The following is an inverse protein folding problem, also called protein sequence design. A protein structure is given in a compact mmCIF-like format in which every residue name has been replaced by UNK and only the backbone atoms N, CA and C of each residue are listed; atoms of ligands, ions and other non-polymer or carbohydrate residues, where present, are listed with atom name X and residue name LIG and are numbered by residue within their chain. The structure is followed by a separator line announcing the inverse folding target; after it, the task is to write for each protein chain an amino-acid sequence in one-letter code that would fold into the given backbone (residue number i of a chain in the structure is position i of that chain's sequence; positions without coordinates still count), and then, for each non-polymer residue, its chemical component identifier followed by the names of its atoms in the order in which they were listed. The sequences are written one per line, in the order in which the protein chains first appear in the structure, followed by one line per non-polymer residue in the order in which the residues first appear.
data_IF_379766688843
#
_entry.id   IF_379766688843
#
_cell.length_a   1.000
_cell.length_b   1.000
_cell.length_c   1.000
_cell.angle_alpha   90.00
_cell.angle_beta   90.00
_cell.angle_gamma   90.00
#
_symmetry.space_group_name_H-M   'P 1'
#
loop_
_entity.id
_entity.type
_entity.pdbx_description
1 polymer ?
#
# COMPACT_ATOMS: atom_id res chain seq x y z
N UNK A 1 -10.04 3.42 -14.77
CA UNK A 1 -10.30 3.44 -13.58
C UNK A 1 -10.96 4.63 -13.17
N UNK A 2 -11.75 4.53 -11.86
CA UNK A 2 -12.73 5.60 -11.38
C UNK A 2 -11.85 5.67 -9.68
N UNK A 3 -11.31 6.39 -9.04
CA UNK A 3 -11.08 6.78 -8.24
C UNK A 3 -12.14 7.75 -6.96
N UNK A 4 -12.23 7.21 -5.96
CA UNK A 4 -13.18 8.13 -4.74
C UNK A 4 -12.65 7.91 -3.57
N UNK A 5 -11.78 9.40 -3.33
CA UNK A 5 -11.06 9.82 -1.93
C UNK A 5 -12.73 9.92 -1.21
N UNK A 6 -12.84 9.44 -0.27
CA UNK A 6 -14.01 9.27 0.87
C UNK A 6 -13.45 9.81 2.06
N UNK A 7 -14.53 11.13 2.77
CA UNK A 7 -14.17 11.82 3.72
C UNK A 7 -14.73 10.79 5.09
N UNK A 8 -15.47 11.04 6.22
CA UNK A 8 -15.60 10.12 7.46
C UNK A 8 -17.18 9.81 6.99
N UNK A 9 -17.96 11.31 7.00
CA UNK A 9 -19.65 10.95 6.21
C UNK A 9 -19.31 10.08 5.26
N UNK A 10 -18.72 10.54 4.37
CA UNK A 10 -18.78 9.59 2.92
C UNK A 10 -18.80 8.07 3.08
N UNK A 11 -17.68 7.41 4.11
CA UNK A 11 -17.75 6.11 4.54
C UNK A 11 -18.64 5.79 5.28
N UNK A 12 -19.39 6.41 6.01
CA UNK A 12 -20.60 6.04 6.49
C UNK A 12 -21.99 6.15 5.75
N UNK A 13 -21.94 6.77 5.22
CA UNK A 13 -23.05 6.52 4.10
C UNK A 13 -23.33 5.15 2.67
N UNK A 14 -21.87 4.73 2.83
CA UNK A 14 -21.41 3.66 2.40
C UNK A 14 -21.57 2.38 3.05
N UNK A 15 -21.21 2.48 4.24
CA UNK A 15 -21.92 1.37 5.62
C UNK A 15 -23.34 1.82 5.43
N UNK A 16 -24.14 2.31 5.43
CA UNK A 16 -25.35 2.62 5.42
C UNK A 16 -26.02 1.96 4.25
N UNK A 17 -25.60 2.32 2.98
CA UNK A 17 -26.12 1.73 1.81
C UNK A 17 -25.66 0.08 1.78
N UNK A 18 -24.61 -0.37 2.11
CA UNK A 18 -24.72 -1.64 2.26
C UNK A 18 -25.17 -2.61 3.17
N UNK A 19 -25.41 -2.24 4.71
CA UNK A 19 -26.84 -2.33 5.17
C UNK A 19 -28.20 -2.68 4.81
N UNK A 20 -28.49 -1.67 3.81
CA UNK A 20 -29.79 -1.50 3.32
C UNK A 20 -29.35 -2.64 2.18
N UNK A 21 -28.95 -2.81 1.31
CA UNK A 21 -28.43 -3.55 0.18
C UNK A 21 -28.74 -5.49 0.73
N UNK A 22 -27.93 -5.51 1.91
CA UNK A 22 -27.53 -6.73 2.48
C UNK A 22 -28.48 -7.16 3.10
N UNK A 23 -29.24 -6.94 4.02
CA UNK A 23 -30.10 -7.53 4.53
C UNK A 23 -29.24 -7.65 6.14
N UNK A 24 -30.01 -8.43 7.15
CA UNK A 24 -29.29 -9.03 8.76
C UNK A 24 -28.54 -10.46 8.43
N UNK A 25 -26.89 -10.25 8.01
CA UNK A 25 -26.09 -11.62 7.72
C UNK A 25 -25.23 -11.33 7.68
N UNK A 26 -23.65 -12.10 7.86
CA UNK A 26 -22.54 -12.22 8.10
C UNK A 26 -21.55 -11.86 7.18
N UNK A 27 -22.06 -11.63 5.83
CA UNK A 27 -20.89 -11.12 4.85
C UNK A 27 -21.54 -9.77 4.64
N UNK A 28 -22.25 -9.47 4.76
CA UNK A 28 -22.25 -7.55 4.67
C UNK A 28 -22.18 -6.57 6.55
N UNK A 29 -22.14 -7.75 7.61
CA UNK A 29 -21.61 -7.33 8.46
C UNK A 29 -19.81 -7.53 8.75
N UNK A 30 -19.30 -8.06 7.92
CA UNK A 30 -17.92 -8.68 7.80
C UNK A 30 -17.13 -7.51 6.99
N UNK A 31 -17.88 -6.59 6.12
CA UNK A 31 -17.62 -5.98 4.89
C UNK A 31 -17.84 -4.27 5.74
N UNK A 32 -18.89 -4.38 6.31
CA UNK A 32 -19.07 -2.81 7.26
C UNK A 32 -18.36 -3.09 8.54
N UNK A 33 -17.93 -4.03 9.56
CA UNK A 33 -16.69 -3.77 10.38
C UNK A 33 -15.42 -3.73 9.50
N UNK A 34 -15.34 -4.23 8.50
CA UNK A 34 -13.79 -3.71 7.88
C UNK A 34 -13.76 -2.12 7.53
N UNK A 35 -15.05 -2.20 6.98
CA UNK A 35 -15.27 -0.32 6.04
C UNK A 35 -14.24 0.41 7.72
N UNK A 36 -15.64 -0.12 8.93
CA UNK A 36 -14.99 0.32 9.93
C UNK A 36 -13.40 0.69 10.37
N UNK A 37 -12.97 -0.32 10.43
CA UNK A 37 -11.53 -0.98 10.80
C UNK A 37 -10.79 0.24 9.95
N UNK A 38 -10.81 0.24 8.12
CA UNK A 38 -10.35 1.06 7.26
C UNK A 38 -10.24 2.72 8.20
N UNK A 39 -11.63 3.16 8.65
CA UNK A 39 -11.95 4.51 8.96
C UNK A 39 -11.02 4.51 10.51
N UNK A 40 -10.85 3.73 10.87
CA UNK A 40 -10.09 4.00 12.09
C UNK A 40 -8.80 4.32 11.63
N UNK A 41 -8.24 3.44 10.96
CA UNK A 41 -6.33 3.44 10.58
C UNK A 41 -6.35 4.59 10.10
N UNK A 42 -7.29 5.23 8.50
CA UNK A 42 -7.44 6.24 7.95
C UNK A 42 -7.30 7.37 9.03
N UNK A 43 -8.06 7.45 10.20
CA UNK A 43 -8.13 8.45 11.73
C UNK A 43 -6.56 8.90 12.28
N UNK A 44 -6.06 7.97 12.24
CA UNK A 44 -4.69 7.74 12.68
C UNK A 44 -3.63 8.27 12.21
N UNK A 45 -3.87 8.58 10.45
CA UNK A 45 -2.45 9.43 9.95
C UNK A 45 -3.24 10.51 9.53
N UNK A 46 -1.77 11.27 9.51
CA UNK A 46 -2.24 13.13 9.53
C UNK A 46 -2.29 13.07 7.92
N UNK A 47 -3.50 13.23 7.47
CA UNK A 47 -4.19 13.61 6.59
C UNK A 47 -4.96 12.29 5.82
N UNK A 48 -5.20 11.56 6.87
CA UNK A 48 -5.51 10.02 6.15
C UNK A 48 -7.80 10.14 5.95
N UNK A 49 -7.99 8.96 4.42
CA UNK A 49 -8.50 8.89 4.29
C UNK A 49 -8.81 7.65 3.42
N UNK A 50 -9.88 7.23 3.60
CA UNK A 50 -10.30 6.24 3.16
C UNK A 50 -10.53 6.36 1.05
N UNK A 51 -9.60 5.73 0.19
CA UNK A 51 -9.67 5.49 -0.77
C UNK A 51 -10.37 4.69 -1.07
N UNK A 52 -11.71 4.66 -2.40
CA UNK A 52 -12.66 3.84 -3.16
C UNK A 52 -11.69 3.82 -4.42
N UNK A 53 -11.15 2.19 -5.17
CA UNK A 53 -11.60 2.17 -6.51
C UNK A 53 -11.84 1.17 -6.87
N UNK A 54 -12.94 1.82 -8.25
CA UNK A 54 -13.44 0.87 -9.14
C UNK A 54 -13.01 0.70 -10.54
N UNK A 55 -12.28 -0.83 -10.73
CA UNK A 55 -11.80 -1.65 -11.81
C UNK A 55 -13.05 -1.39 -12.58
N UNK A 56 -13.04 -0.25 -13.85
CA UNK A 56 -13.88 -0.30 -14.81
C UNK A 56 -14.22 0.04 -15.95
N UNK A 57 -12.92 -0.55 -16.36
CA UNK A 57 -11.91 0.29 -17.52
C UNK A 57 -10.93 -0.64 -18.07
N UNK A 58 -10.39 -1.01 -19.46
CA UNK A 58 -9.30 -1.79 -19.88
C UNK A 58 -7.93 -1.28 -19.89
N UNK A 59 -7.86 0.06 -18.68
CA UNK A 59 -6.46 0.46 -18.47
C UNK A 59 -5.34 -0.39 -17.20
N UNK A 60 -5.03 -1.67 -18.12
CA UNK A 60 -4.12 -2.59 -17.51
C UNK A 60 -5.04 -3.82 -17.09
N UNK A 61 -5.82 -4.25 -16.67
CA UNK A 61 -6.33 -5.33 -16.15
C UNK A 61 -7.55 -6.06 -17.09
N UNK A 62 -7.66 -7.60 -16.70
CA UNK A 62 -8.42 -8.28 -17.11
C UNK A 62 -9.54 -8.26 -17.30
N UNK A 63 -10.68 -8.50 -18.39
CA UNK A 63 -11.68 -8.30 -18.05
C UNK A 63 -13.01 -9.08 -16.87
N UNK A 64 -11.90 -10.06 -16.65
CA UNK A 64 -12.76 -10.55 -15.08
C UNK A 64 -12.62 -9.45 -13.74
N UNK A 65 -11.37 -8.62 -13.66
CA UNK A 65 -11.29 -8.16 -12.98
C UNK A 65 -12.40 -6.56 -12.99
N UNK A 66 -13.04 -6.31 -14.06
CA UNK A 66 -14.24 -5.45 -14.02
C UNK A 66 -15.38 -5.67 -13.16
N UNK A 67 -16.02 -4.46 -12.52
CA UNK A 67 -16.91 -3.89 -11.52
C UNK A 67 -16.30 -4.39 -10.22
N UNK A 68 -14.87 -4.99 -10.07
CA UNK A 68 -14.43 -5.35 -8.38
C UNK A 68 -13.59 -3.65 -7.89
N UNK A 69 -13.93 -3.56 -6.74
CA UNK A 69 -14.05 -2.12 -6.16
C UNK A 69 -13.08 -2.87 -4.63
N UNK A 70 -11.98 -2.20 -4.60
CA UNK A 70 -11.04 -2.29 -3.79
C UNK A 70 -11.02 -1.17 -2.66
N UNK A 71 -10.79 -1.31 -1.65
CA UNK A 71 -10.82 -0.22 -0.44
C UNK A 71 -9.19 0.34 0.39
N UNK A 72 -9.13 1.42 0.42
CA UNK A 72 -7.45 1.35 0.57
C UNK A 72 -7.37 2.67 1.29
N UNK A 73 -6.38 2.51 2.73
CA UNK A 73 -5.95 3.89 3.59
C UNK A 73 -4.83 4.16 2.74
N UNK A 74 -5.31 5.99 2.86
CA UNK A 74 -4.29 6.75 1.99
C UNK A 74 -3.77 8.07 3.37
N UNK A 75 -2.73 8.83 3.10
CA UNK A 75 -1.64 8.30 2.65
C UNK A 75 -1.20 6.77 2.53
N UNK A 76 -0.79 6.32 1.66
CA UNK A 76 -0.30 4.70 1.95
C UNK A 76 1.17 4.88 2.57
N UNK A 77 1.00 4.04 3.84
CA UNK A 77 2.47 3.74 4.78
C UNK A 77 2.55 2.19 4.94
N UNK A 78 3.75 2.15 4.85
CA UNK A 78 4.44 0.70 4.65
C UNK A 78 3.74 -0.24 6.05
N UNK A 79 3.75 -1.51 5.68
CA UNK A 79 3.02 -2.58 6.85
C UNK A 79 1.42 -2.35 7.60
N UNK A 80 0.89 -0.74 6.74
CA UNK A 80 -0.50 -1.08 6.93
C UNK A 80 -1.37 -1.79 6.28
N UNK A 81 -1.12 -2.27 5.07
CA UNK A 81 -1.49 -3.42 4.28
C UNK A 81 -2.43 -3.26 3.10
N UNK A 82 -2.60 -3.38 1.87
CA UNK A 82 -3.88 -2.94 1.10
C UNK A 82 -4.41 -4.02 0.53
N UNK A 83 -5.61 -3.74 0.87
CA UNK A 83 -7.03 -4.65 0.40
C UNK A 83 -7.09 -4.83 -0.88
N UNK A 84 -6.12 -5.10 -1.29
CA UNK A 84 -6.35 -5.51 -3.35
C UNK A 84 -4.92 -6.18 -3.86
N UNK A 85 -4.91 -6.83 -4.80
CA UNK A 85 -3.91 -7.69 -5.57
C UNK A 85 -2.64 -6.68 -6.19
N UNK A 86 -2.78 -5.21 -6.60
CA UNK A 86 -2.29 -4.39 -7.21
C UNK A 86 -3.01 -3.06 -7.28
N UNK A 87 -1.57 -2.89 -5.71
CA UNK A 87 -1.67 -1.45 -5.25
C UNK A 87 -0.20 -0.58 -5.91
N UNK A 88 -0.35 -0.10 -6.79
CA UNK A 88 0.90 1.02 -7.60
C UNK A 88 1.56 2.23 -6.34
N UNK A 89 1.14 2.03 -5.22
CA UNK A 89 1.99 2.82 -4.17
C UNK A 89 2.92 1.74 -3.75
N UNK A 90 2.59 0.41 -3.59
CA UNK A 90 3.78 -0.56 -3.20
C UNK A 90 4.90 -0.67 -3.78
N UNK A 91 4.46 -0.34 -5.79
CA UNK A 91 5.94 -0.45 -6.28
C UNK A 91 6.66 1.09 -6.57
N UNK A 92 5.77 2.00 -6.05
CA UNK A 92 6.63 3.23 -6.10
C UNK A 92 7.41 2.81 -4.86
N UNK A 93 7.09 2.95 -3.43
CA UNK A 93 8.09 2.98 -2.56
C UNK A 93 9.15 1.72 -3.02
N UNK A 94 9.03 0.11 -3.41
CA UNK A 94 9.63 -0.64 -3.90
C UNK A 94 10.70 0.31 -5.09
N UNK A 95 10.12 0.41 -6.32
CA UNK A 95 11.60 1.27 -6.62
C UNK A 95 12.44 2.58 -6.47
N UNK A 96 12.07 2.80 -5.15
CA UNK A 96 12.52 4.16 -4.34
C UNK A 96 13.42 3.51 -3.65
N UNK A 97 13.15 2.79 -2.88
CA UNK A 97 14.08 1.98 -2.17
C UNK A 97 15.23 1.32 -3.22
N UNK A 98 14.76 0.44 -3.73
CA UNK A 98 16.23 -0.11 -4.90
C UNK A 98 16.65 0.86 -5.11
N UNK A 99 16.29 2.00 -5.70
CA UNK A 99 16.94 2.99 -6.25
C UNK A 99 18.42 3.75 -5.36
N UNK A 100 17.68 3.92 -4.11
CA UNK A 100 18.57 4.43 -2.92
C UNK A 100 19.77 3.19 -2.88
N UNK A 101 19.49 1.97 -2.51
CA UNK A 101 20.54 1.16 -2.69
C UNK A 101 20.87 0.38 -3.53
N UNK A 102 21.05 1.31 -5.07
CA UNK A 102 21.63 0.72 -6.41
C UNK A 102 21.33 -0.35 -6.92
N UNK A 103 19.88 -0.93 -6.68
CA UNK A 103 19.22 -2.22 -7.20
C UNK A 103 18.73 -1.71 -8.25
N UNK A 104 18.86 -2.12 -9.29
CA UNK A 104 17.80 -2.35 -11.19
C UNK A 104 16.67 -2.85 -10.29
N UNK A 105 15.53 -2.12 -9.86
CA UNK A 105 14.15 -2.49 -9.91
C UNK A 105 13.58 -3.30 -11.10
N UNK A 106 13.78 -2.52 -12.37
CA UNK A 106 12.85 -2.77 -13.59
C UNK A 106 13.02 -4.03 -13.92
N UNK A 107 15.07 -4.75 -13.36
CA UNK A 107 15.41 -5.43 -13.89
C UNK A 107 14.99 -6.52 -13.12
N UNK A 108 15.02 -6.44 -11.97
CA UNK A 108 14.12 -7.50 -10.99
C UNK A 108 12.74 -7.81 -11.27
N UNK A 109 11.96 -6.91 -11.51
CA UNK A 109 10.95 -7.02 -12.51
C UNK A 109 10.42 -8.04 -13.17
N UNK A 110 11.39 -7.17 -14.24
CA UNK A 110 11.23 -8.34 -15.42
C UNK A 110 11.50 -9.71 -15.39
N UNK A 111 12.35 -10.26 -14.56
CA UNK A 111 13.30 -11.76 -14.38
C UNK A 111 12.30 -12.18 -13.39
N UNK A 112 11.23 -11.59 -12.53
CA UNK A 112 10.19 -12.19 -11.84
C UNK A 112 8.67 -12.37 -12.83
N UNK A 113 8.96 -11.40 -13.82
CA UNK A 113 7.40 -11.47 -14.94
C UNK A 113 7.73 -10.98 -16.62
N UNK A 114 8.59 -12.28 -17.34
CA UNK A 114 9.03 -11.99 -18.26
C UNK A 114 8.41 -11.57 -19.00
N UNK A 115 6.84 -11.86 -18.82
CA UNK A 115 5.75 -11.68 -19.92
C UNK A 115 5.01 -10.56 -19.94
N UNK A 116 5.46 -10.06 -18.83
CA UNK A 116 4.44 -9.14 -18.35
C UNK A 116 4.72 -7.34 -19.19
N UNK A 117 4.34 -6.39 -19.94
CA UNK A 117 4.83 -5.05 -19.86
C UNK A 117 5.15 -4.37 -18.68
N UNK A 118 6.07 -3.70 -18.47
CA UNK A 118 7.01 -2.98 -17.05
C UNK A 118 7.29 -1.08 -17.52
N UNK A 119 6.82 -0.72 -19.09
CA UNK A 119 6.66 0.57 -18.80
C UNK A 119 6.40 1.75 -17.52
N UNK A 120 5.39 1.19 -17.45
CA UNK A 120 4.34 1.70 -16.16
C UNK A 120 5.08 1.59 -14.73
N UNK A 121 6.57 0.90 -15.01
CA UNK A 121 7.32 1.37 -13.58
C UNK A 121 7.82 2.63 -14.37
N UNK A 122 8.06 3.11 -15.12
CA UNK A 122 9.33 4.17 -14.69
C UNK A 122 8.40 5.12 -15.02
N UNK A 123 6.57 5.30 -15.01
CA UNK A 123 6.29 6.65 -14.89
C UNK A 123 5.48 6.90 -13.41
N UNK A 124 5.92 5.88 -12.87
CA UNK A 124 5.72 5.64 -11.59
C UNK A 124 6.01 7.31 -10.87
N UNK A 125 6.88 7.61 -10.99
CA UNK A 125 7.75 8.73 -10.30
C UNK A 125 7.10 10.39 -10.37
N UNK A 126 6.44 10.16 -11.46
CA UNK A 126 6.42 11.46 -12.54
C UNK A 126 4.61 11.28 -11.67
N UNK A 127 3.94 10.72 -11.52
CA UNK A 127 2.40 10.32 -11.42
C UNK A 127 2.02 10.80 -9.65
N UNK A 128 1.87 12.23 -9.85
CA UNK A 128 2.11 13.69 -8.66
C UNK A 128 0.83 12.83 -7.75
N UNK A 129 -0.12 12.92 -8.06
CA UNK A 129 -1.58 11.95 -7.62
C UNK A 129 -1.03 10.59 -6.91
N UNK A 130 -0.19 9.54 -6.92
CA UNK A 130 0.32 8.85 -6.35
C UNK A 130 1.48 9.00 -5.35
N UNK A 131 2.43 10.02 -5.77
CA UNK A 131 3.48 10.33 -4.95
C UNK A 131 3.07 11.48 -3.72
N UNK A 132 2.03 11.89 -3.57
CA UNK A 132 1.11 12.84 -3.03
C UNK A 132 0.39 11.47 -2.36
N UNK A 133 0.06 10.31 -2.33
CA UNK A 133 -0.75 9.82 -1.44
C UNK A 133 0.37 8.32 -1.19
N UNK A 134 1.79 8.35 -1.14
CA UNK A 134 2.69 7.83 -0.36
C UNK A 134 3.71 8.34 -0.33
N UNK A 135 3.55 7.61 1.66
CA UNK A 135 4.93 8.07 2.57
C UNK A 135 5.62 7.46 2.27
N UNK A 136 6.56 8.22 1.52
CA UNK A 136 8.30 7.55 0.95
C UNK A 136 9.24 7.20 1.44
N UNK A 137 9.89 6.07 1.79
CA UNK A 137 11.18 6.13 3.23
C UNK A 137 11.96 7.29 2.59
N UNK A 138 12.86 8.10 3.69
CA UNK A 138 13.88 8.91 3.82
C UNK A 138 15.28 8.35 3.52
N UNK A 139 15.13 6.98 4.10
CA UNK A 139 16.56 6.26 3.75
C UNK A 139 16.22 4.98 4.03
N UNK A 140 17.03 3.49 3.62
CA UNK A 140 16.99 2.63 2.82
C UNK A 140 17.21 1.92 4.40
N UNK A 141 16.39 1.88 5.24
CA UNK A 141 16.28 1.33 6.17
C UNK A 141 16.39 -0.59 6.46
N UNK A 142 16.13 -1.45 7.52
CA UNK A 142 16.27 -2.54 7.32
C UNK A 142 14.90 -2.72 7.52
N UNK A 143 14.15 -2.10 8.58
CA UNK A 143 12.23 -1.97 8.69
C UNK A 143 11.80 -1.71 6.75
N UNK A 144 12.46 -0.62 6.82
CA UNK A 144 11.54 0.49 5.24
C UNK A 144 11.73 -1.43 4.52
N UNK A 145 12.71 -1.88 4.43
CA UNK A 145 13.31 -2.98 3.49
C UNK A 145 12.10 -4.33 3.51
N UNK A 146 12.19 -4.62 4.76
CA UNK A 146 11.05 -5.93 5.54
C UNK A 146 9.87 -5.68 5.50
N UNK A 147 9.49 -4.18 5.60
CA UNK A 147 8.04 -4.07 5.00
C UNK A 147 7.59 -3.92 3.38
N UNK A 148 8.65 -3.31 2.78
CA UNK A 148 8.39 -2.97 1.09
C UNK A 148 8.16 -4.70 0.84
N UNK A 149 9.22 -5.92 1.50
CA UNK A 149 8.79 -6.93 0.71
C UNK A 149 7.61 -7.77 1.29
N UNK A 150 7.25 -7.51 2.29
CA UNK A 150 5.93 -8.05 3.09
C UNK A 150 5.01 -7.18 2.62
N UNK A 151 4.57 -5.95 2.17
CA UNK A 151 3.59 -5.50 1.51
C UNK A 151 3.46 -5.70 -0.48
N UNK A 152 4.83 -5.45 -0.62
CA UNK A 152 4.83 -6.69 -2.03
C UNK A 152 4.14 -8.60 -1.88
N UNK A 153 4.69 -9.13 -1.09
CA UNK A 153 3.74 -10.44 -0.89
C UNK A 153 2.16 -10.31 -0.59
N UNK A 154 2.26 -9.22 -0.17
CA UNK A 154 0.50 -9.26 0.41
C UNK A 154 -0.26 -9.02 -1.24
N UNK A 155 0.65 -8.06 -1.95
CA UNK A 155 -0.47 -8.17 -3.17
C UNK A 155 0.02 -9.19 -3.75
N UNK A 156 0.49 -10.00 -3.55
CA UNK A 156 0.56 -11.28 -4.40
C UNK A 156 1.72 -11.18 -5.73
N UNK A 157 2.93 -10.50 -5.38
CA UNK A 157 3.98 -10.17 -5.79
C UNK A 157 5.34 -11.21 -5.27
N UNK A 158 4.66 -12.40 -4.75
CA UNK A 158 5.98 -13.26 -4.57
C UNK A 158 6.62 -13.58 -5.78
N UNK A 159 6.63 -13.92 -6.76
CA UNK A 159 7.72 -14.08 -7.61
C UNK A 159 9.41 -12.83 -7.13
N UNK A 160 8.16 -11.62 -7.55
CA UNK A 160 9.53 -10.59 -7.38
C UNK A 160 9.93 -10.30 -6.18
N UNK A 161 9.64 -10.61 -4.40
CA UNK A 161 9.56 -10.67 -3.30
C UNK A 161 10.97 -11.53 -3.65
N UNK A 162 10.52 -12.78 -3.87
CA UNK A 162 12.52 -13.70 -4.08
C UNK A 162 13.28 -13.43 -4.77
N UNK A 163 13.14 -12.76 -6.09
CA UNK A 163 14.16 -12.22 -6.62
C UNK A 163 15.00 -11.26 -5.80
N UNK A 164 13.90 -9.71 -5.68
CA UNK A 164 14.48 -9.08 -4.83
C UNK A 164 15.25 -9.31 -3.11
N UNK A 165 14.95 -10.29 -2.46
CA UNK A 165 15.03 -11.11 -1.51
C UNK A 165 16.57 -11.48 -1.78
N UNK A 166 16.71 -12.29 -2.65
CA UNK A 166 17.75 -12.67 -3.56
C UNK A 166 19.36 -11.58 -3.80
N UNK A 167 18.76 -10.73 -4.10
CA UNK A 167 19.71 -9.37 -4.82
C UNK A 167 20.15 -8.67 -3.73
N UNK A 168 18.96 -8.65 -2.24
CA UNK A 168 19.28 -7.94 -1.10
C UNK A 168 20.32 -8.86 -0.05
N UNK A 169 20.26 -10.08 0.22
CA UNK A 169 21.22 -10.76 0.59
C UNK A 169 21.88 -11.52 0.37
N UNK A 170 22.37 -11.15 -1.01
CA UNK A 170 23.87 -11.36 -2.02
C UNK A 170 24.49 -10.30 -1.66
N UNK A 171 23.83 -8.86 -1.24
CA UNK A 171 24.51 -7.49 -0.70
C UNK A 171 24.85 -7.22 0.48
N UNK A 172 24.19 -8.42 1.21
CA UNK A 172 24.28 -8.08 2.60
C UNK A 172 23.75 -7.39 3.32
N UNK A 173 22.51 -6.53 2.63
CA UNK A 173 21.31 -6.33 3.12
C UNK A 173 19.95 -6.37 4.04
N UNK A 174 19.89 -7.82 3.97
CA UNK A 174 18.93 -8.62 4.41
C UNK A 174 19.53 -9.67 4.99
N UNK A 175 18.83 -10.05 6.39
CA UNK A 175 19.39 -11.14 6.65
C UNK A 175 18.36 -12.24 6.80
N UNK A 176 18.49 -13.82 6.46
CA UNK A 176 17.96 -15.04 6.45
C UNK A 176 16.56 -14.63 7.25
N UNK A 177 16.70 -14.47 8.37
CA UNK A 177 15.56 -14.56 9.37
C UNK A 177 14.68 -12.96 9.37
N UNK A 178 14.72 -12.21 7.75
CA UNK A 178 13.94 -10.97 8.31
C UNK A 178 12.91 -11.26 8.44
N UNK A 179 11.56 -12.05 8.24
CA UNK A 179 11.00 -12.02 8.24
C UNK A 179 10.11 -12.38 9.30
N UNK A 180 10.93 -12.63 11.17
CA UNK A 180 10.81 -12.54 12.06
C UNK A 180 10.44 -11.17 12.08
N UNK A 181 11.23 -10.34 11.84
CA UNK A 181 11.53 -8.84 12.04
C UNK A 181 9.97 -8.08 11.59
N UNK A 182 9.08 -8.38 11.00
CA UNK A 182 7.94 -8.01 10.48
C UNK A 182 7.35 -7.35 11.36
N UNK A 183 6.66 -7.94 12.19
CA UNK A 183 5.94 -7.44 13.29
C UNK A 183 6.49 -6.56 13.97
N UNK A 184 7.53 -6.38 14.07
CA UNK A 184 8.54 -5.19 15.32
C UNK A 184 9.06 -4.26 14.39
N UNK A 185 8.99 -4.66 12.96
CA UNK A 185 8.67 -3.27 12.15
C UNK A 185 7.66 -2.41 12.11
N UNK A 186 6.78 -3.53 11.63
CA UNK A 186 5.13 -3.06 11.70
C UNK A 186 4.99 -1.68 13.33
N UNK A 187 5.35 -2.81 14.01
CA UNK A 187 5.05 -1.26 15.47
C UNK A 187 5.73 -0.47 15.43
N UNK A 188 7.00 -0.05 15.06
CA UNK A 188 7.85 0.98 14.91
C UNK A 188 7.03 2.16 13.85
N UNK A 189 6.76 1.43 12.73
CA UNK A 189 5.94 2.24 11.90
C UNK A 189 4.91 3.16 12.33
N UNK A 190 3.96 2.06 13.04
CA UNK A 190 2.89 2.76 13.36
C UNK A 190 2.95 3.50 15.23
N UNK A 191 4.03 3.21 15.73
CA UNK A 191 4.65 3.99 16.97
C UNK A 191 5.01 5.34 16.40
N UNK A 192 5.74 5.30 14.92
CA UNK A 192 6.26 6.81 14.61
C UNK A 192 5.01 7.36 14.18
N UNK A 193 4.23 6.72 13.72
CA UNK A 193 3.29 7.82 12.73
C UNK A 193 2.10 8.65 13.48
N UNK A 194 1.91 7.54 15.00
CA UNK A 194 1.44 7.94 15.88
C UNK A 194 1.77 9.22 16.90
N UNK A 195 3.13 9.13 17.09
CA UNK A 195 3.87 10.28 17.26
C UNK A 195 3.65 11.68 16.87
N UNK A 196 3.85 11.24 15.27
CA UNK A 196 3.28 11.93 14.13
C UNK A 196 2.18 13.01 14.49
N UNK A 197 1.18 12.21 14.32
CA UNK A 197 -0.55 12.79 14.73
C UNK A 197 -0.91 13.21 15.88
N UNK A 198 0.41 13.07 17.09
CA UNK A 198 0.27 13.77 18.38
C UNK A 198 0.73 15.47 18.69
N UNK A 199 1.69 15.25 17.60
CA UNK A 199 1.94 16.72 17.52
C UNK A 199 1.48 17.84 17.34
N UNK A 200 1.14 18.78 18.62
CA UNK A 200 0.55 20.02 18.50
C UNK A 200 0.53 20.77 17.21
N UNK A 201 -0.52 20.74 16.36
CA UNK A 201 -0.83 22.13 14.95
C UNK A 201 0.10 23.15 15.45
N UNK A 202 0.85 23.74 16.72
CA UNK A 202 1.12 24.80 16.80
C UNK A 202 2.87 24.91 16.39
N UNK A 203 3.81 23.70 16.19
CA UNK A 203 4.95 23.32 15.85
C UNK A 203 5.59 23.22 14.87
N UNK A 204 4.49 23.63 13.42
CA UNK A 204 4.82 23.42 12.19
C UNK A 204 5.32 24.62 11.61
N UNK A 205 5.81 25.75 11.88
CA UNK A 205 6.11 26.68 11.15
C UNK A 205 7.03 27.19 11.91
N UNK A 206 8.23 26.94 11.36
CA UNK A 206 9.49 27.75 11.64
C UNK A 206 10.28 27.53 10.30
#
# INVERSE_FOLDING_TARGET
MAEFKLTPPLVRQEISARRRRGGAGGVADRDVEWLRRLQREAATLPGGFVKKIVWDGEDGYPEHAWGFIQWTVRPFVQGYGCDGTTDRNVHLVALTLCGMLGIDYQRCYREAYADNDHAWIDALPDDASLVEETRLPAEPSLDAIVLMLADLEQINNRSLVAVLAGVLEERRRLPACYWEREDAAKARVRAAVDAEGRLPTCARVL
#
